data_IF_147567874171
#
_entry.id   IF_147567874171
#
_cell.length_a   1.000
_cell.length_b   1.000
_cell.length_c   1.000
_cell.angle_alpha   90.00
_cell.angle_beta   90.00
_cell.angle_gamma   90.00
#
_symmetry.space_group_name_H-M   'P 1'
#
loop_
_entity.id
_entity.type
_entity.pdbx_description
1 polymer ?
#
# COMPACT_ATOMS: atom_id res chain seq x y z
N UNK A 1 -6.48 11.46 8.11
CA UNK A 1 -6.54 11.66 7.25
C UNK A 1 -7.80 12.12 6.78
N UNK A 2 -8.97 11.72 6.08
CA UNK A 2 -9.78 12.22 5.95
C UNK A 2 -10.23 12.91 7.12
N UNK A 3 -10.55 12.59 8.62
CA UNK A 3 -10.51 12.94 9.13
C UNK A 3 -10.05 13.99 10.03
N UNK A 4 -9.06 14.57 9.08
CA UNK A 4 -7.73 15.91 9.68
C UNK A 4 -7.54 16.48 8.57
N UNK A 5 -7.90 16.62 7.21
CA UNK A 5 -7.58 17.16 5.68
C UNK A 5 -8.56 17.91 5.63
N UNK A 6 -9.72 18.85 5.63
CA UNK A 6 -10.96 18.97 5.29
C UNK A 6 -10.74 19.39 3.81
N UNK A 7 -9.76 19.62 2.91
CA UNK A 7 -9.81 19.87 1.18
C UNK A 7 -9.62 18.57 0.87
N UNK A 8 -8.80 17.51 1.20
CA UNK A 8 -9.21 15.74 1.21
C UNK A 8 -10.96 15.23 1.17
N UNK A 9 -10.94 16.13 2.06
CA UNK A 9 -12.54 15.29 2.24
C UNK A 9 -13.56 15.99 1.32
N UNK A 10 -13.22 17.29 0.82
CA UNK A 10 -14.36 17.98 0.19
C UNK A 10 -14.19 17.70 -1.33
N UNK A 11 -12.66 17.47 -2.17
CA UNK A 11 -12.65 16.85 -3.09
C UNK A 11 -13.25 14.97 -3.05
N UNK A 12 -13.06 14.57 -1.87
CA UNK A 12 -13.31 13.27 -2.16
C UNK A 12 -15.14 13.32 -2.68
N UNK A 13 -15.71 14.19 -1.51
CA UNK A 13 -17.12 13.80 -1.62
C UNK A 13 -17.43 14.17 -2.89
N UNK A 14 -16.82 15.29 -3.46
CA UNK A 14 -17.47 15.74 -4.72
C UNK A 14 -17.14 14.76 -5.87
N UNK A 15 -16.12 14.29 -5.56
CA UNK A 15 -16.09 12.53 -6.89
C UNK A 15 -16.60 11.49 -7.12
N UNK A 16 -17.01 11.33 -5.40
CA UNK A 16 -18.07 10.09 -4.78
C UNK A 16 -19.59 10.80 -5.68
N UNK A 17 -19.83 11.98 -5.28
CA UNK A 17 -21.39 12.47 -5.70
C UNK A 17 -21.24 12.75 -7.56
N UNK A 18 -19.96 13.01 -8.01
CA UNK A 18 -19.92 13.17 -9.58
C UNK A 18 -20.19 11.27 -10.16
N UNK A 19 -18.98 10.41 -9.37
CA UNK A 19 -19.22 9.35 -10.40
C UNK A 19 -21.02 8.32 -9.94
N UNK A 20 -21.41 8.78 -8.76
CA UNK A 20 -22.55 7.99 -8.66
C UNK A 20 -23.72 8.99 -9.73
N UNK A 21 -23.53 10.61 -9.75
CA UNK A 21 -24.58 10.70 -10.82
C UNK A 21 -24.40 10.19 -11.81
N UNK A 22 -23.41 9.54 -12.49
CA UNK A 22 -22.87 9.37 -13.11
C UNK A 22 -23.11 7.85 -14.16
N UNK A 23 -23.26 7.24 -12.41
CA UNK A 23 -24.46 5.87 -12.53
C UNK A 23 -25.91 5.76 -13.38
N UNK A 24 -26.41 6.00 -13.93
CA UNK A 24 -27.61 5.77 -14.32
C UNK A 24 -27.98 4.67 -13.55
N UNK A 25 -29.52 4.57 -13.10
CA UNK A 25 -30.16 3.69 -12.50
C UNK A 25 -30.32 2.44 -13.67
N UNK A 26 -29.63 1.42 -12.92
CA UNK A 26 -29.21 -0.16 -13.22
C UNK A 26 -30.48 -0.71 -12.77
N UNK A 27 -31.05 -1.98 -13.55
CA UNK A 27 -32.36 -2.08 -13.43
C UNK A 27 -32.01 -3.19 -11.95
N UNK A 28 -30.99 -3.56 -12.16
CA UNK A 28 -30.24 -4.89 -10.84
C UNK A 28 -29.45 -4.16 -9.77
N UNK A 29 -30.04 -4.55 -8.74
CA UNK A 29 -29.60 -4.68 -7.23
C UNK A 29 -27.75 -4.67 -6.85
N UNK A 30 -27.66 -6.18 -7.77
CA UNK A 30 -26.24 -6.15 -7.80
C UNK A 30 -25.70 -5.14 -8.42
N UNK A 31 -25.80 -4.80 -9.41
CA UNK A 31 -24.99 -4.09 -10.44
C UNK A 31 -24.69 -2.44 -9.41
N UNK A 32 -26.15 -2.08 -9.51
CA UNK A 32 -26.05 -0.79 -8.19
C UNK A 32 -25.28 -0.70 -7.29
N UNK A 33 -25.47 -2.06 -6.75
CA UNK A 33 -23.97 -2.51 -5.48
C UNK A 33 -22.76 -2.03 -5.60
N UNK A 34 -22.32 -2.72 -7.06
CA UNK A 34 -20.79 -2.96 -7.53
C UNK A 34 -20.47 -1.52 -7.79
N UNK A 35 -21.42 -1.10 -8.57
CA UNK A 35 -21.37 0.32 -9.39
C UNK A 35 -21.10 0.94 -8.11
N UNK A 36 -21.80 1.64 -7.14
CA UNK A 36 -21.91 1.97 -5.77
C UNK A 36 -20.22 1.41 -5.15
N UNK A 37 -19.92 0.70 -5.13
CA UNK A 37 -18.96 0.26 -4.70
C UNK A 37 -17.60 0.64 -5.84
N UNK A 38 -17.62 0.45 -6.91
CA UNK A 38 -16.53 0.73 -7.59
C UNK A 38 -16.11 2.17 -7.24
N UNK A 39 -17.28 3.31 -7.83
CA UNK A 39 -17.04 4.79 -7.34
C UNK A 39 -16.44 5.13 -6.46
N UNK A 40 -16.62 4.37 -5.28
CA UNK A 40 -16.10 4.94 -4.21
C UNK A 40 -15.12 4.40 -3.80
N UNK A 41 -14.48 3.23 -3.75
CA UNK A 41 -13.01 2.94 -4.32
C UNK A 41 -11.70 3.33 -5.39
N UNK A 42 -12.51 4.14 -6.12
CA UNK A 42 -12.43 4.78 -7.43
C UNK A 42 -11.64 5.99 -7.32
N UNK A 43 -12.76 6.92 -6.34
CA UNK A 43 -12.48 8.29 -6.02
C UNK A 43 -11.43 8.35 -4.39
N UNK A 44 -11.76 7.26 -3.70
CA UNK A 44 -10.69 7.04 -2.52
C UNK A 44 -9.36 6.99 -3.28
N UNK A 45 -9.81 5.81 -4.36
CA UNK A 45 -7.64 6.46 -5.01
C UNK A 45 -6.82 7.34 -5.44
N UNK A 46 -8.12 7.91 -6.44
CA UNK A 46 -7.87 9.45 -6.59
C UNK A 46 -7.53 10.39 -5.79
N UNK A 47 -8.18 10.51 -4.66
CA UNK A 47 -8.14 11.74 -3.70
C UNK A 47 -7.28 11.52 -2.57
N UNK A 48 -7.01 10.12 -2.72
CA UNK A 48 -6.16 9.86 -0.97
C UNK A 48 -5.54 9.13 -1.42
N UNK A 49 -4.00 10.26 -1.44
CA UNK A 49 -2.56 9.43 -1.07
C UNK A 49 -2.58 8.59 -0.65
N UNK A 50 -1.82 7.26 -1.35
CA UNK A 50 -1.00 6.12 -0.46
C UNK A 50 -0.19 6.39 0.17
N UNK A 51 -0.42 6.51 1.87
CA UNK A 51 0.90 7.00 2.50
C UNK A 51 1.91 5.89 2.37
N UNK A 52 3.00 6.10 1.45
CA UNK A 52 3.90 5.22 0.94
C UNK A 52 5.08 4.80 2.31
N UNK A 53 4.80 3.81 3.15
CA UNK A 53 5.69 3.34 4.26
C UNK A 53 6.77 3.51 4.07
N UNK A 54 7.72 4.52 5.14
CA UNK A 54 9.36 4.77 4.56
C UNK A 54 10.11 3.56 5.92
N UNK A 55 11.29 3.97 5.06
CA UNK A 55 11.95 2.84 5.87
C UNK A 55 12.66 3.26 6.99
N UNK A 56 12.31 2.67 8.09
CA UNK A 56 12.77 2.98 9.40
C UNK A 56 14.30 2.47 9.36
N UNK A 57 14.53 1.55 8.97
CA UNK A 57 16.07 1.18 9.00
C UNK A 57 16.70 1.47 7.36
N UNK A 58 18.12 2.24 7.68
CA UNK A 58 18.94 3.12 6.65
C UNK A 58 19.40 1.76 5.72
N UNK A 59 19.38 0.73 6.15
CA UNK A 59 20.00 -1.02 5.66
C UNK A 59 18.49 -1.54 4.65
N UNK A 60 17.30 -0.60 5.16
CA UNK A 60 15.81 -1.64 4.64
C UNK A 60 15.31 -0.70 3.26
N UNK A 61 15.67 -1.52 2.04
CA UNK A 61 14.87 -1.38 0.86
C UNK A 61 13.74 -1.05 0.55
N UNK A 62 13.23 -0.16 -0.56
CA UNK A 62 11.78 -0.66 -1.04
C UNK A 62 11.20 -2.39 -1.64
N UNK A 63 12.09 -2.99 -1.67
CA UNK A 63 11.69 -4.62 -2.24
C UNK A 63 11.24 -4.93 -0.94
N UNK A 64 12.12 -4.94 -0.04
CA UNK A 64 11.68 -5.32 1.40
C UNK A 64 10.10 -5.03 1.81
N UNK A 65 9.73 -3.65 1.86
CA UNK A 65 9.05 -2.85 1.99
C UNK A 65 7.53 -3.41 1.55
N UNK A 66 8.22 -3.69 0.21
CA UNK A 66 6.52 -4.23 -0.64
C UNK A 66 6.28 -5.77 -0.55
N UNK A 67 7.66 -6.67 -0.15
CA UNK A 67 7.36 -7.76 0.55
C UNK A 67 6.49 -7.92 1.69
N UNK A 68 6.94 -7.08 2.56
CA UNK A 68 5.91 -6.79 3.83
C UNK A 68 4.81 -6.30 3.79
N UNK A 69 4.36 -5.79 2.80
CA UNK A 69 2.78 -5.66 2.48
C UNK A 69 2.09 -6.67 1.59
N UNK A 70 2.92 -7.25 0.89
CA UNK A 70 2.34 -8.31 -0.04
C UNK A 70 2.11 -9.22 1.47
N UNK A 71 2.77 -9.91 2.13
CA UNK A 71 2.93 -10.36 3.68
C UNK A 71 1.39 -10.10 3.91
N UNK A 72 1.07 -9.01 4.31
CA UNK A 72 -0.18 -8.47 4.85
C UNK A 72 -1.35 -8.58 4.33
N UNK A 73 -1.15 -8.46 2.78
CA UNK A 73 -2.33 -8.95 1.65
C UNK A 73 -2.82 -10.42 1.70
N UNK A 74 -1.79 -11.36 2.47
CA UNK A 74 -1.56 -12.93 2.14
C UNK A 74 -2.69 -13.08 3.52
N UNK A 75 -3.41 -12.72 4.51
CA UNK A 75 -3.77 -12.62 5.47
C UNK A 75 -4.94 -13.95 5.13
N UNK A 76 -5.11 -15.29 5.44
CA UNK A 76 -5.97 -16.05 4.98
C UNK A 76 -5.45 -17.32 4.40
N UNK A 77 -4.58 -17.20 3.68
CA UNK A 77 -3.51 -18.20 2.98
C UNK A 77 -2.15 -18.31 3.79
N UNK A 78 -2.24 -19.74 4.62
CA UNK A 78 -0.81 -20.10 5.57
C UNK A 78 -0.22 -20.15 4.46
N UNK A 79 -0.06 -21.00 3.87
CA UNK A 79 1.45 -21.01 3.12
C UNK A 79 1.96 -20.07 2.05
N UNK A 80 0.93 -18.96 1.74
CA UNK A 80 1.30 -18.04 0.68
C UNK A 80 2.02 -16.84 1.68
N UNK A 81 1.30 -16.74 2.71
CA UNK A 81 2.31 -16.39 4.11
C UNK A 81 3.61 -16.96 4.38
N UNK A 82 3.57 -17.91 4.66
CA UNK A 82 5.18 -18.10 5.04
C UNK A 82 5.81 -18.30 4.22
N UNK A 83 5.89 -18.45 2.88
CA UNK A 83 6.46 -18.26 1.82
C UNK A 83 6.72 -17.05 1.35
N UNK A 84 5.89 -15.88 1.48
CA UNK A 84 6.41 -14.36 1.49
C UNK A 84 7.50 -14.37 2.65
N UNK A 85 6.91 -14.47 3.59
CA UNK A 85 7.69 -14.39 5.13
C UNK A 85 9.22 -14.95 5.25
N UNK A 86 9.76 -16.11 4.45
CA UNK A 86 10.90 -16.36 4.46
C UNK A 86 11.66 -15.31 3.29
N UNK A 87 11.15 -15.37 2.16
CA UNK A 87 12.06 -14.08 1.13
C UNK A 87 11.49 -13.16 1.92
N UNK A 88 11.04 -12.31 2.94
CA UNK A 88 11.50 -10.75 3.59
C UNK A 88 12.74 -10.96 4.63
N UNK A 89 12.53 -12.26 5.51
CA UNK A 89 13.59 -12.44 6.28
C UNK A 89 15.05 -12.68 5.61
N UNK A 90 15.31 -13.45 4.20
CA UNK A 90 16.23 -13.71 3.50
C UNK A 90 16.49 -12.27 2.89
N UNK A 91 15.80 -11.26 2.41
CA UNK A 91 16.01 -10.02 2.35
C UNK A 91 16.63 -8.84 2.90
N UNK A 92 16.09 -9.49 3.87
CA UNK A 92 16.24 -8.07 5.39
C UNK A 92 17.68 -8.80 5.30
N UNK A 93 17.73 -9.74 6.04
CA UNK A 93 19.60 -10.47 6.09
C UNK A 93 20.26 -10.04 5.32
N UNK A 94 20.03 -10.11 4.03
CA UNK A 94 20.93 -10.13 2.76
C UNK A 94 21.46 -8.20 3.14
N UNK A 95 20.27 -7.25 2.96
CA UNK A 95 20.57 -6.17 3.08
C UNK A 95 21.25 -5.27 4.14
N UNK A 96 20.73 -6.05 5.03
CA UNK A 96 21.65 -5.69 6.60
C UNK A 96 22.93 -6.42 6.46
N UNK A 97 23.52 -7.19 5.89
CA UNK A 97 24.34 -8.10 5.89
C UNK A 97 25.61 -6.77 4.84
N UNK A 98 25.23 -6.66 3.77
CA UNK A 98 25.69 -5.71 2.43
C UNK A 98 25.98 -4.30 3.49
N UNK A 99 24.97 -3.67 4.22
CA UNK A 99 25.18 -2.37 4.64
C UNK A 99 25.99 -2.53 5.50
N UNK A 100 26.28 -3.41 6.75
CA UNK A 100 27.13 -3.90 7.57
C UNK A 100 28.78 -3.29 6.71
N UNK A 101 29.27 -4.65 5.67
CA UNK A 101 30.00 -4.73 5.16
C UNK A 101 30.80 -3.13 4.29
N UNK A 102 29.61 -2.79 3.83
CA UNK A 102 30.11 -1.20 3.03
C UNK A 102 30.25 -0.31 4.29
N UNK A 103 29.57 -0.54 4.94
CA UNK A 103 30.46 0.31 6.69
C UNK A 103 31.63 0.34 6.65
N UNK A 104 31.63 -1.19 6.87
CA UNK A 104 33.11 -1.95 7.34
C UNK A 104 34.16 -1.21 6.30
N UNK A 105 33.99 -1.19 4.87
CA UNK A 105 34.45 -0.78 4.02
C UNK A 105 35.00 0.40 3.77
N UNK A 106 34.17 1.15 4.25
CA UNK A 106 34.28 2.87 4.42
C UNK A 106 35.27 3.42 5.72
N UNK A 107 34.88 2.78 6.86
CA UNK A 107 36.01 2.72 7.73
C UNK A 107 37.58 2.05 7.64
N UNK A 108 37.49 0.93 7.26
CA UNK A 108 39.15 0.36 6.69
C UNK A 108 39.83 1.56 5.62
N UNK A 109 39.01 2.18 5.07
CA UNK A 109 39.64 3.01 3.68
C UNK A 109 40.19 4.46 4.27
N UNK A 110 39.58 4.83 5.44
CA UNK A 110 39.64 6.56 6.47
C UNK A 110 40.75 5.95 7.15
#
# INVERSE_FOLDING_TARGET
MLKTNQTIREKYQILVQNKFEALGDAEEVEQQWENFKSAIIEAASEVIPKVKRKAQQKWMTDEILNLMEERGCANGNKEKYEQIHKKVQEKCNMSKENWINEKCKEIEQQ
#
